data_IF_252195172847
#
_entry.id   IF_252195172847
#
_cell.length_a   1.000
_cell.length_b   1.000
_cell.length_c   1.000
_cell.angle_alpha   90.00
_cell.angle_beta   90.00
_cell.angle_gamma   90.00
#
_symmetry.space_group_name_H-M   'P 1'
#
loop_
_entity.id
_entity.type
_entity.pdbx_description
1 polymer ?
#
# COMPACT_ATOMS: atom_id res chain seq x y z
N UNK A 1 -16.14 5.77 30.99
CA UNK A 1 -16.48 7.12 31.32
C UNK A 1 -14.69 7.84 30.83
N UNK A 2 -14.41 7.12 30.25
CA UNK A 2 -13.24 7.90 29.85
C UNK A 2 -12.75 8.52 28.57
N UNK A 3 -13.98 9.11 27.80
CA UNK A 3 -14.50 9.47 26.61
C UNK A 3 -15.04 10.75 26.71
N UNK A 4 -15.86 10.91 27.01
CA UNK A 4 -16.82 12.28 27.66
C UNK A 4 -15.80 13.46 27.70
N UNK A 5 -14.93 13.30 29.08
CA UNK A 5 -14.30 14.52 29.36
C UNK A 5 -13.08 14.70 28.14
N UNK A 6 -12.33 14.15 27.82
CA UNK A 6 -11.29 14.30 26.28
C UNK A 6 -12.15 14.82 25.24
N UNK A 7 -13.28 14.40 24.64
CA UNK A 7 -13.92 14.85 23.82
C UNK A 7 -14.23 16.43 23.88
N UNK A 8 -14.42 16.84 24.81
CA UNK A 8 -14.80 18.33 25.19
C UNK A 8 -13.29 19.20 25.57
N UNK A 9 -12.52 18.44 25.80
CA UNK A 9 -11.27 19.57 26.08
C UNK A 9 -10.69 19.89 24.88
N UNK A 10 -10.79 18.81 23.63
CA UNK A 10 -9.95 18.80 22.46
C UNK A 10 -10.38 19.52 21.34
N UNK A 11 -11.35 19.64 21.28
CA UNK A 11 -12.03 20.56 20.30
C UNK A 11 -11.64 21.81 19.70
N UNK A 12 -11.85 22.64 20.82
CA UNK A 12 -11.08 24.30 20.83
C UNK A 12 -12.53 25.30 19.72
N UNK A 13 -12.75 24.38 18.97
CA UNK A 13 -13.35 24.56 17.36
C UNK A 13 -14.52 26.00 17.59
N UNK A 14 -14.97 26.17 18.91
CA UNK A 14 -15.68 27.26 19.34
C UNK A 14 -14.84 28.27 20.53
N UNK A 15 -13.67 28.14 20.55
CA UNK A 15 -13.08 28.94 21.48
C UNK A 15 -13.09 29.02 22.97
N UNK A 16 -13.17 27.67 23.21
CA UNK A 16 -13.16 27.06 24.63
C UNK A 16 -11.65 26.92 24.79
N UNK A 17 -11.67 27.21 26.28
CA UNK A 17 -10.03 27.14 27.18
C UNK A 17 -10.46 26.63 28.33
N UNK A 18 -9.45 25.58 28.58
CA UNK A 18 -8.16 24.70 28.02
C UNK A 18 -8.74 24.02 27.10
N UNK A 19 -7.96 23.93 25.72
CA UNK A 19 -7.91 23.10 24.59
C UNK A 19 -6.74 22.30 24.12
N UNK A 20 -6.83 20.95 23.47
CA UNK A 20 -5.03 20.76 23.09
C UNK A 20 -5.15 20.90 21.76
N UNK A 21 -5.72 21.94 20.99
CA UNK A 21 -5.43 22.52 20.03
C UNK A 21 -5.20 21.28 19.09
N UNK A 22 -4.09 20.60 18.33
CA UNK A 22 -4.21 20.32 17.23
C UNK A 22 -4.50 18.26 17.67
N UNK A 23 -4.80 17.93 18.70
CA UNK A 23 -5.01 16.31 19.29
C UNK A 23 -6.22 16.00 18.75
N UNK A 24 -7.37 17.08 18.33
CA UNK A 24 -8.72 16.57 18.22
C UNK A 24 -8.73 14.96 16.89
N UNK A 25 -8.15 15.75 16.07
CA UNK A 25 -7.95 14.33 14.99
C UNK A 25 -7.22 12.98 14.87
N UNK A 26 -7.30 12.47 16.14
CA UNK A 26 -6.11 11.44 16.49
C UNK A 26 -6.82 9.93 15.86
N UNK A 27 -7.83 9.88 15.12
CA UNK A 27 -8.29 9.10 14.44
C UNK A 27 -7.47 8.44 12.95
N UNK A 28 -8.10 7.72 12.50
CA UNK A 28 -7.23 7.28 11.01
C UNK A 28 -7.71 8.06 10.14
N UNK A 29 -8.97 8.98 10.13
CA UNK A 29 -9.91 9.73 9.10
C UNK A 29 -9.57 11.01 9.82
N UNK A 30 -9.80 11.84 8.63
CA UNK A 30 -10.06 13.43 8.92
C UNK A 30 -11.24 13.48 9.35
N UNK A 31 -11.47 15.20 9.82
CA UNK A 31 -13.00 15.57 9.83
C UNK A 31 -14.25 15.55 9.12
N UNK A 32 -13.32 15.99 7.89
CA UNK A 32 -14.21 15.74 6.12
C UNK A 32 -14.70 14.08 6.09
N UNK A 33 -14.39 13.14 6.66
CA UNK A 33 -14.20 11.89 6.11
C UNK A 33 -12.73 11.42 5.19
N UNK A 34 -11.86 12.88 4.63
CA UNK A 34 -10.82 11.65 4.04
C UNK A 34 -9.77 10.95 4.64
N UNK A 35 -9.42 9.68 4.13
CA UNK A 35 -8.66 8.67 4.29
C UNK A 35 -7.00 9.52 5.17
N UNK A 36 -6.38 9.51 6.33
CA UNK A 36 -4.81 9.44 6.56
C UNK A 36 -4.20 8.74 6.24
N UNK A 37 -2.78 8.96 5.90
CA UNK A 37 -2.21 7.91 5.41
C UNK A 37 -2.13 6.74 6.16
N UNK A 38 -2.12 6.54 7.58
CA UNK A 38 -2.25 5.58 8.35
C UNK A 38 -3.77 4.95 7.94
N UNK A 39 -4.70 5.32 7.15
CA UNK A 39 -6.07 4.40 7.39
C UNK A 39 -5.10 2.78 6.10
N UNK A 40 -4.32 3.43 4.93
CA UNK A 40 -3.26 2.43 3.98
C UNK A 40 -3.39 1.87 5.03
N UNK A 41 -2.33 1.94 5.42
CA UNK A 41 -1.28 0.57 6.37
C UNK A 41 -2.49 -0.46 7.27
N UNK A 42 -3.68 0.56 8.34
CA UNK A 42 -4.86 -0.47 8.80
C UNK A 42 -5.25 -1.40 7.57
N UNK A 43 -5.72 -1.12 6.82
CA UNK A 43 -6.39 -1.60 5.20
C UNK A 43 -5.41 -2.81 5.11
N UNK A 44 -4.34 -2.16 4.93
CA UNK A 44 -3.83 -3.85 4.41
C UNK A 44 -3.02 -4.68 5.62
N UNK A 45 -2.85 -4.45 6.68
CA UNK A 45 -2.71 -4.89 7.93
C UNK A 45 -4.01 -5.81 8.11
N UNK A 46 -5.43 -5.36 7.95
CA UNK A 46 -6.74 -6.08 8.40
C UNK A 46 -7.43 -7.11 6.51
N UNK A 47 -6.42 -7.14 5.68
CA UNK A 47 -7.08 -7.79 4.26
C UNK A 47 -6.61 -8.79 4.79
N UNK A 48 -7.79 -9.65 4.62
CA UNK A 48 -7.99 -11.55 4.19
C UNK A 48 -7.72 -11.86 2.85
N UNK A 49 -6.54 -11.84 2.36
CA UNK A 49 -6.43 -12.30 0.95
C UNK A 49 -4.89 -12.01 0.89
N UNK A 50 -3.96 -12.74 0.96
CA UNK A 50 -2.30 -12.36 0.72
C UNK A 50 -2.43 -13.11 -0.67
N UNK A 51 -1.26 -12.73 -1.31
CA UNK A 51 -0.44 -13.19 -2.61
C UNK A 51 1.00 -12.94 -2.32
N UNK A 52 1.54 -14.37 -2.98
CA UNK A 52 2.94 -14.73 -3.01
C UNK A 52 3.74 -14.81 -4.02
N UNK A 53 4.42 -14.60 -5.05
CA UNK A 53 5.25 -14.93 -5.77
C UNK A 53 5.98 -16.42 -5.46
N UNK A 54 5.58 -17.41 -6.23
CA UNK A 54 6.29 -18.58 -6.48
C UNK A 54 7.15 -18.91 -7.46
N UNK A 55 6.98 -18.47 -8.53
CA UNK A 55 8.38 -18.36 -9.78
C UNK A 55 8.03 -17.78 -10.49
N UNK A 56 8.44 -16.24 -10.33
CA UNK A 56 8.64 -14.96 -10.76
C UNK A 56 8.35 -15.16 -12.57
N UNK A 57 9.91 -15.67 -12.69
CA UNK A 57 9.89 -15.93 -14.26
C UNK A 57 8.80 -16.88 -14.93
N UNK A 58 7.99 -17.71 -14.10
CA UNK A 58 7.01 -18.25 -15.03
C UNK A 58 5.77 -17.38 -15.06
N UNK A 59 5.60 -16.33 -13.84
CA UNK A 59 4.68 -15.68 -13.37
C UNK A 59 3.71 -16.16 -12.65
N UNK A 60 4.05 -17.49 -12.01
CA UNK A 60 3.39 -18.01 -10.56
C UNK A 60 3.05 -17.46 -9.17
N UNK A 61 2.21 -17.61 -8.98
CA UNK A 61 1.68 -16.90 -8.08
C UNK A 61 0.84 -17.80 -6.75
N UNK A 62 0.98 -17.88 -5.77
CA UNK A 62 0.32 -18.38 -4.68
C UNK A 62 -0.76 -17.41 -4.11
N UNK A 63 -2.21 -17.23 -4.19
CA UNK A 63 -3.12 -16.64 -3.76
C UNK A 63 -3.61 -17.62 -2.45
N UNK A 64 -3.67 -16.93 -0.99
CA UNK A 64 -4.03 -17.55 0.07
C UNK A 64 -5.11 -16.74 0.64
N UNK A 65 -5.98 -17.21 1.23
CA UNK A 65 -7.36 -16.92 1.87
C UNK A 65 -7.31 -17.02 3.28
N UNK A 66 -7.20 -15.85 3.53
CA UNK A 66 -7.26 -15.66 5.22
C UNK A 66 -8.31 -15.53 5.94
N UNK A 67 -9.54 -15.62 5.49
CA UNK A 67 -10.53 -15.59 5.85
C UNK A 67 -10.68 -17.50 6.50
N UNK A 68 -11.80 -17.72 7.82
CA UNK A 68 -12.10 -19.17 8.23
C UNK A 68 -13.29 -19.67 7.43
N UNK A 69 -14.27 -19.46 7.12
CA UNK A 69 -15.18 -19.09 6.90
C UNK A 69 -15.70 -19.04 5.45
N UNK A 70 -15.17 -17.89 4.95
CA UNK A 70 -15.24 -17.36 3.70
C UNK A 70 -14.64 -17.83 2.46
N UNK A 71 -15.02 -18.57 1.09
CA UNK A 71 -14.70 -18.59 0.03
C UNK A 71 -14.20 -17.18 -0.84
N UNK A 72 -13.59 -16.88 -2.01
CA UNK A 72 -13.27 -15.88 -2.33
C UNK A 72 -13.82 -15.82 -3.96
N UNK A 73 -14.94 -16.38 -3.83
CA UNK A 73 -15.92 -16.35 -5.39
C UNK A 73 -16.42 -14.94 -5.11
N UNK A 74 -16.57 -14.38 -4.22
CA UNK A 74 -17.25 -12.70 -3.90
C UNK A 74 -16.78 -11.68 -4.80
N UNK A 75 -15.19 -12.15 -5.03
CA UNK A 75 -14.17 -11.06 -5.53
C UNK A 75 -13.91 -11.46 -7.13
N UNK A 76 -13.82 -10.85 -7.81
CA UNK A 76 -13.15 -10.62 -9.23
C UNK A 76 -11.30 -10.24 -8.90
N UNK A 77 -10.20 -11.41 -9.49
CA UNK A 77 -8.89 -10.87 -9.41
C UNK A 77 -8.46 -10.35 -10.54
N UNK A 78 -7.73 -8.90 -10.34
CA UNK A 78 -7.09 -8.50 -11.47
C UNK A 78 -5.84 -7.95 -11.64
N UNK A 79 -4.91 -8.65 -12.40
CA UNK A 79 -3.50 -8.17 -12.08
C UNK A 79 -3.18 -7.01 -13.25
N UNK A 80 -1.91 -6.29 -12.30
CA UNK A 80 -1.78 -5.05 -13.74
C UNK A 80 0.05 -5.13 -12.86
N UNK A 81 0.77 -5.17 -14.32
CA UNK A 81 2.47 -4.91 -14.67
C UNK A 81 2.76 -3.38 -14.98
N UNK A 82 3.39 -2.72 -13.57
CA UNK A 82 4.07 -1.28 -13.92
C UNK A 82 5.15 -1.71 -14.10
N UNK A 83 5.87 -0.91 -14.73
CA UNK A 83 7.32 -0.30 -14.97
C UNK A 83 7.46 0.83 -14.74
N UNK A 84 8.26 1.41 -14.09
CA UNK A 84 8.72 2.35 -13.51
C UNK A 84 7.59 3.50 -12.94
N UNK A 85 6.87 3.06 -11.97
CA UNK A 85 5.61 3.29 -11.95
C UNK A 85 4.17 3.45 -12.56
N UNK A 86 4.76 3.30 -14.14
CA UNK A 86 3.61 3.34 -14.78
C UNK A 86 2.83 1.72 -15.59
N UNK A 87 1.63 1.83 -15.03
CA UNK A 87 0.82 0.64 -15.89
C UNK A 87 1.21 0.50 -17.25
N UNK A 88 1.73 -1.09 -17.30
CA UNK A 88 1.97 -1.43 -19.04
C UNK A 88 0.69 -2.43 -19.65
N UNK A 89 1.10 -3.11 -18.45
CA UNK A 89 -0.32 -4.41 -18.91
C UNK A 89 -1.34 -4.96 -17.67
N UNK A 90 -2.14 -5.54 -18.38
CA UNK A 90 -3.32 -6.02 -17.27
C UNK A 90 -4.35 -6.67 -17.87
N UNK A 91 -4.95 -7.44 -16.65
CA UNK A 91 -6.07 -8.21 -17.08
C UNK A 91 -6.56 -9.01 -15.44
N UNK A 92 -7.67 -9.83 -15.93
CA UNK A 92 -8.01 -10.89 -14.98
C UNK A 92 -7.38 -11.57 -14.08
N UNK A 93 -7.44 -12.29 -13.20
CA UNK A 93 -6.69 -13.65 -13.12
C UNK A 93 -8.07 -14.43 -12.93
N UNK A 94 -7.59 -15.67 -13.29
CA UNK A 94 -8.63 -16.75 -13.26
C UNK A 94 -8.40 -17.72 -12.06
N UNK A 95 -8.88 -17.81 -10.69
CA UNK A 95 -8.16 -18.10 -9.75
C UNK A 95 -9.48 -19.54 -8.97
N UNK A 96 -10.60 -19.80 -9.96
CA UNK A 96 -11.62 -20.47 -9.43
C UNK A 96 -11.55 -20.28 -7.87
N UNK A 97 -12.57 -21.02 -7.18
CA UNK A 97 -13.02 -21.44 -6.40
C UNK A 97 -11.72 -21.32 -4.82
N UNK A 98 -11.25 -20.32 -4.08
CA UNK A 98 -10.22 -20.59 -3.55
C UNK A 98 -10.96 -20.52 -1.86
N UNK A 99 -10.98 -21.71 -1.33
CA UNK A 99 -11.77 -22.37 -0.08
C UNK A 99 -11.01 -21.57 1.07
N UNK A 100 -11.56 -21.39 2.53
CA UNK A 100 -11.04 -20.71 3.45
C UNK A 100 -10.21 -21.08 3.76
N UNK A 101 -8.83 -20.62 4.16
CA UNK A 101 -7.38 -21.21 4.69
C UNK A 101 -6.70 -21.76 3.73
N UNK A 102 -7.10 -22.16 2.55
CA UNK A 102 -6.31 -22.04 1.31
C UNK A 102 -5.60 -21.53 0.35
N UNK A 103 -4.56 -21.80 0.04
CA UNK A 103 -3.93 -21.33 -1.20
C UNK A 103 -3.89 -21.75 -2.29
N UNK A 104 -4.67 -21.22 -3.66
CA UNK A 104 -4.52 -21.29 -5.13
C UNK A 104 -3.49 -21.09 -5.75
N UNK A 105 -2.81 -21.81 -6.60
CA UNK A 105 -1.61 -21.03 -7.49
C UNK A 105 -2.60 -20.71 -8.67
N UNK A 106 -1.92 -19.58 -9.41
CA UNK A 106 -2.21 -18.50 -10.25
C UNK A 106 -1.14 -18.71 -11.26
N UNK A 107 -1.57 -18.55 -12.54
CA UNK A 107 -0.52 -18.01 -13.81
C UNK A 107 -0.88 -16.06 -14.23
N UNK A 108 0.07 -15.27 -14.08
CA UNK A 108 -0.20 -14.11 -14.63
C UNK A 108 0.55 -13.66 -16.03
N UNK A 109 0.08 -14.04 -16.84
CA UNK A 109 0.46 -14.03 -18.19
C UNK A 109 1.30 -12.77 -18.85
N UNK A 110 2.26 -12.65 -17.88
CA UNK A 110 3.45 -11.42 -18.44
C UNK A 110 4.76 -11.88 -18.89
N UNK A 111 5.38 -11.95 -20.16
CA UNK A 111 6.62 -12.05 -20.88
C UNK A 111 7.73 -11.32 -19.85
N UNK A 112 8.29 -12.69 -18.96
CA UNK A 112 9.75 -11.98 -17.60
C UNK A 112 10.88 -11.83 -18.92
N UNK A 113 11.04 -12.66 -19.98
CA UNK A 113 12.18 -12.36 -20.64
C UNK A 113 12.15 -11.00 -21.17
N UNK A 114 11.22 -10.17 -21.64
CA UNK A 114 10.91 -8.73 -22.57
C UNK A 114 11.15 -7.67 -21.65
N UNK A 115 11.49 -8.00 -20.16
CA UNK A 115 11.25 -6.89 -19.45
C UNK A 115 13.01 -6.37 -19.26
N UNK A 116 13.31 -4.84 -19.63
CA UNK A 116 13.87 -4.07 -19.49
C UNK A 116 14.90 -4.61 -18.43
N UNK A 117 16.14 -4.21 -18.27
CA UNK A 117 17.19 -4.54 -17.25
C UNK A 117 17.62 -3.21 -16.38
N UNK A 118 17.16 -1.90 -16.99
CA UNK A 118 17.45 -0.97 -16.73
C UNK A 118 15.97 -0.40 -15.88
N UNK A 119 14.68 -0.77 -16.08
CA UNK A 119 13.85 -0.92 -15.55
C UNK A 119 13.19 -1.49 -14.40
N UNK A 120 12.68 -0.80 -13.33
CA UNK A 120 11.91 -1.66 -12.14
C UNK A 120 10.59 -2.27 -13.04
N UNK A 121 10.38 -3.10 -12.20
CA UNK A 121 8.72 -4.07 -12.35
C UNK A 121 8.05 -4.40 -11.53
N UNK A 122 6.81 -3.91 -11.08
CA UNK A 122 6.13 -4.41 -10.02
C UNK A 122 4.39 -5.42 -10.67
N UNK A 123 4.17 -6.46 -10.10
CA UNK A 123 3.02 -6.84 -10.41
C UNK A 123 1.99 -6.58 -9.18
N UNK A 124 1.07 -5.51 -9.50
CA UNK A 124 0.06 -5.28 -8.40
C UNK A 124 -1.22 -6.20 -8.48
N UNK A 125 -1.77 -6.95 -7.81
CA UNK A 125 -2.99 -8.29 -7.79
C UNK A 125 -3.86 -7.54 -6.98
N UNK A 126 -5.10 -7.35 -7.10
CA UNK A 126 -6.12 -6.60 -6.83
C UNK A 126 -7.38 -7.43 -6.57
N UNK A 127 -7.89 -7.42 -5.36
CA UNK A 127 -9.60 -8.03 -4.94
C UNK A 127 -10.44 -6.90 -5.38
N UNK A 128 -11.46 -7.12 -6.07
CA UNK A 128 -12.25 -6.88 -6.62
C UNK A 128 -13.48 -7.07 -6.09
N UNK A 129 -14.81 -6.88 -5.19
CA UNK A 129 -15.96 -6.76 -5.15
C UNK A 129 -16.70 -7.00 -6.63
N UNK A 130 -17.44 -8.20 -6.48
CA UNK A 130 -18.33 -8.72 -8.07
C UNK A 130 -19.75 -8.18 -7.93
N UNK A 131 -19.72 -7.76 -6.79
CA UNK A 131 -21.36 -7.14 -6.39
C UNK A 131 -21.69 -6.09 -5.66
N UNK A 132 -22.72 -5.21 -5.98
CA UNK A 132 -22.86 -4.27 -4.70
C UNK A 132 -23.24 -4.82 -3.39
N UNK A 133 -22.59 -4.78 -2.22
CA UNK A 133 -22.76 -4.67 -1.15
C UNK A 133 -22.97 -3.23 -0.09
N UNK A 134 -23.83 -3.31 1.11
CA UNK A 134 -24.05 -2.70 1.87
C UNK A 134 -23.48 -1.40 2.26
N UNK A 135 -22.07 -1.74 2.56
CA UNK A 135 -20.91 -0.91 1.99
C UNK A 135 -20.27 -0.73 1.29
N UNK A 136 -20.21 -0.88 0.29
CA UNK A 136 -19.19 -0.82 -0.79
C UNK A 136 -19.96 -1.32 -2.73
N UNK A 137 -19.25 -0.17 -3.12
CA UNK A 137 -20.34 -0.73 -4.87
C UNK A 137 -19.57 -1.85 -5.27
N UNK A 138 -19.70 -2.42 -7.02
CA UNK A 138 -19.17 -3.54 -7.33
C UNK A 138 -17.34 -2.58 -7.90
N UNK A 139 -17.20 -3.51 -8.29
CA UNK A 139 -15.56 -2.69 -8.46
C UNK A 139 -14.84 -2.24 -7.36
N UNK A 140 -14.81 -2.01 -6.18
CA UNK A 140 -14.26 -1.76 -4.69
C UNK A 140 -13.31 -2.12 -4.61
N UNK A 141 -12.24 -2.03 -4.68
CA UNK A 141 -10.99 -2.57 -4.13
C UNK A 141 -10.77 -3.05 -2.71
N UNK A 142 -11.27 -4.33 -2.13
CA UNK A 142 -11.13 -4.75 -1.14
C UNK A 142 -9.96 -5.29 -0.63
N UNK A 143 -8.67 -5.51 -0.78
CA UNK A 143 -7.64 -5.65 -1.05
C UNK A 143 -6.63 -5.51 -2.32
N UNK A 144 -5.41 -5.55 -1.86
CA UNK A 144 -4.36 -5.42 -3.15
C UNK A 144 -3.03 -6.25 -2.68
N UNK A 145 -2.22 -6.28 -3.43
CA UNK A 145 -0.33 -7.08 -2.85
C UNK A 145 0.03 -6.09 -4.06
N UNK A 146 1.39 -5.76 -3.63
CA UNK A 146 2.41 -5.36 -5.00
C UNK A 146 3.33 -6.70 -4.20
N UNK A 147 3.82 -6.87 -5.56
CA UNK A 147 5.45 -7.94 -5.79
C UNK A 147 6.08 -7.29 -6.71
N UNK A 148 7.43 -6.88 -6.00
CA UNK A 148 8.43 -6.89 -6.94
C UNK A 148 8.75 -7.60 -8.00
N UNK A 149 8.73 -7.16 -9.02
CA UNK A 149 8.98 -9.12 -9.91
C UNK A 149 11.10 -8.10 -10.78
N UNK A 150 11.17 -7.41 -10.88
CA UNK A 150 12.56 -7.19 -11.20
C UNK A 150 13.29 -6.20 -10.53
N UNK A 151 14.39 -5.61 -10.56
CA UNK A 151 14.81 -4.64 -9.91
C UNK A 151 15.21 -3.79 -10.93
N UNK A 152 15.73 -2.14 -10.91
CA UNK A 152 16.61 -1.70 -11.85
C UNK A 152 18.02 -2.14 -11.73
N UNK A 153 18.11 -2.70 -12.78
CA UNK A 153 20.01 -2.29 -12.22
C UNK A 153 20.54 -1.13 -12.69
N UNK A 154 20.68 -0.39 -11.60
CA UNK A 154 21.53 1.01 -11.53
C UNK A 154 22.72 0.69 -11.05
N UNK A 155 23.61 0.96 -12.29
CA UNK A 155 25.16 1.11 -12.24
C UNK A 155 25.42 1.67 -10.79
N UNK A 156 25.95 1.31 -9.98
CA UNK A 156 26.37 2.06 -8.64
C UNK A 156 27.13 3.43 -9.57
N UNK A 157 26.47 4.45 -9.63
CA UNK A 157 27.24 5.90 -9.69
C UNK A 157 28.49 5.85 -8.67
N UNK A 158 29.48 5.01 -8.81
CA UNK A 158 30.39 5.85 -8.16
C UNK A 158 30.99 7.28 -7.64
N UNK A 159 30.06 7.42 -6.27
CA UNK A 159 30.09 8.94 -6.18
C UNK A 159 31.67 9.25 -6.39
N UNK A 160 32.60 9.50 -7.02
CA UNK A 160 33.42 10.44 -7.27
C UNK A 160 33.80 11.34 -5.53
N UNK A 161 34.22 10.75 -4.68
CA UNK A 161 34.28 11.67 -3.56
C UNK A 161 35.08 12.18 -4.10
N UNK A 162 34.82 13.48 -4.22
CA UNK A 162 35.79 14.81 -4.23
C UNK A 162 37.07 15.04 -3.43
N UNK A 163 38.08 14.62 -3.32
CA UNK A 163 38.50 14.72 -2.33
C UNK A 163 39.00 16.16 -2.24
N UNK A 164 38.95 16.80 -1.42
CA UNK A 164 39.24 18.05 -0.56
C UNK A 164 38.38 19.53 -0.70
N UNK A 165 37.29 19.75 0.01
CA UNK A 165 36.97 20.61 0.47
C UNK A 165 36.92 20.43 2.45
N UNK A 166 38.08 21.18 3.18
CA UNK A 166 37.68 21.34 4.21
C UNK A 166 36.97 22.27 4.67
N UNK A 167 35.68 21.76 5.31
CA UNK A 167 34.62 22.33 5.80
C UNK A 167 35.07 23.35 6.92
N UNK A 168 34.92 24.25 6.98
CA UNK A 168 35.22 25.39 7.81
C UNK A 168 33.72 26.02 8.34
N UNK A 169 33.48 25.72 9.32
CA UNK A 169 32.11 25.84 9.94
C UNK A 169 32.59 27.26 10.60
N UNK A 170 32.27 28.34 10.53
CA UNK A 170 32.28 30.09 10.68
C UNK A 170 31.57 29.69 12.16
N UNK A 171 32.41 29.93 13.14
CA UNK A 171 31.40 30.36 14.43
C UNK A 171 31.08 31.43 14.62
N UNK A 172 31.08 32.85 14.26
CA UNK A 172 30.49 33.69 14.06
C UNK A 172 29.09 34.51 13.94
N UNK A 173 28.27 33.66 14.25
CA UNK A 173 26.35 33.86 14.93
C UNK A 173 26.83 33.67 16.12
N UNK A 174 27.47 34.92 16.72
CA UNK A 174 27.03 35.26 18.47
C UNK A 174 25.35 35.43 18.33
N UNK A 175 24.01 35.09 18.66
CA UNK A 175 22.54 35.59 19.00
C UNK A 175 22.52 36.83 19.45
N UNK A 176 22.76 37.98 19.10
CA UNK A 176 22.18 38.95 20.09
C UNK A 176 21.10 38.80 21.01
N UNK A 177 21.43 39.50 22.20
CA UNK A 177 20.04 39.29 22.75
C UNK A 177 18.32 39.68 22.54
#
# INVERSE_FOLDING_TARGET
SRGRGDVYKRQGDFGDAPNDGQFVMNGIVFGDLEPKPQYYEVKKVYQNMAVKAIDIEKGQFGIFNKYYFKDLSDYDVKWSLYENGKEIQSGPVTTGIVPARHTVQVVIPYQYNNLKKDSEYFVKVQFLLKNDMPWARKGFVVAEEQIQVKEAHRPLISTMIRQGGKLTCDKSRTARP
#
